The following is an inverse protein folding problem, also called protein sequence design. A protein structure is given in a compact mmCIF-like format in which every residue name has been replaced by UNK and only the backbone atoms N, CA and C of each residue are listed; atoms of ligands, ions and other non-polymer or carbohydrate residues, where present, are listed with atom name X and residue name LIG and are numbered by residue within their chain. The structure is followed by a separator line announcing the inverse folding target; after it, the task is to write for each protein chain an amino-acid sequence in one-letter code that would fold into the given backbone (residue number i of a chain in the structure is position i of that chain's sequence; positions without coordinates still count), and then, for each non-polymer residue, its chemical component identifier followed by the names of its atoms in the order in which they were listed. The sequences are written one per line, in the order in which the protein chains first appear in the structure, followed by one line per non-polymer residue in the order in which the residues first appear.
data_IF_374290034653
#
_entry.id   IF_374290034653
#
_cell.length_a   1.000
_cell.length_b   1.000
_cell.length_c   1.000
_cell.angle_alpha   90.00
_cell.angle_beta   90.00
_cell.angle_gamma   90.00
#
_symmetry.space_group_name_H-M   'P 1'
#
loop_
_entity.id
_entity.type
_entity.pdbx_description
1 polymer ?
#
# COMPACT_ATOMS: atom_id res chain seq x y z
N UNK A 1 8.33 -2.59 0.55
CA UNK A 1 7.15 -1.67 1.07
C UNK A 1 6.09 -1.62 0.59
N UNK A 2 4.84 -2.36 1.81
CA UNK A 2 3.68 -2.58 1.30
C UNK A 2 2.26 -1.95 2.09
N UNK A 3 1.69 -0.89 0.25
CA UNK A 3 0.72 -0.53 1.13
C UNK A 3 -0.46 -1.23 0.89
N UNK A 4 -1.68 -1.23 2.11
CA UNK A 4 -2.80 -2.01 2.11
C UNK A 4 -4.01 -1.01 1.82
N UNK A 5 -4.28 -1.24 1.06
CA UNK A 5 -5.86 -0.64 0.29
C UNK A 5 -6.59 -1.16 0.21
N UNK A 6 -8.07 -0.67 -0.24
CA UNK A 6 -9.33 -1.20 -0.24
C UNK A 6 -10.32 0.01 -1.31
N UNK A 7 -10.80 -0.79 -2.70
CA UNK A 7 -11.50 0.13 -3.33
C UNK A 7 -12.05 1.36 -3.23
N UNK A 8 -13.16 0.93 -1.90
CA UNK A 8 -14.28 2.05 -1.57
C UNK A 8 -13.51 3.04 -0.19
N UNK A 9 -12.02 2.63 -0.26
CA UNK A 9 -11.14 3.86 0.53
C UNK A 9 -11.09 4.97 -0.23
N UNK A 10 -11.36 6.16 0.06
CA UNK A 10 -11.34 7.21 -0.23
C UNK A 10 -10.05 8.09 -0.09
N UNK A 11 -9.44 7.66 0.79
CA UNK A 11 -8.02 8.08 1.29
C UNK A 11 -6.83 7.35 0.77
N UNK A 12 -7.32 5.96 0.58
CA UNK A 12 -6.57 4.59 -0.40
C UNK A 12 -6.72 5.25 -1.74
N UNK A 13 -7.86 5.90 -2.39
CA UNK A 13 -8.01 6.36 -4.06
C UNK A 13 -7.19 7.70 -4.06
N UNK A 14 -6.84 8.07 -3.09
CA UNK A 14 -5.87 9.43 -3.01
C UNK A 14 -4.43 9.20 -2.99
N UNK A 15 -4.35 8.34 -2.26
CA UNK A 15 -2.71 7.86 -2.01
C UNK A 15 -2.07 7.13 -2.79
N UNK A 16 -2.57 6.26 -4.11
CA UNK A 16 -2.84 5.06 -4.86
C UNK A 16 -1.26 5.93 -5.60
N UNK A 17 -1.90 6.76 -6.70
CA UNK A 17 -0.74 7.61 -7.35
C UNK A 17 0.68 7.86 -6.59
N UNK A 18 0.78 8.59 -5.72
CA UNK A 18 1.63 8.95 -4.91
C UNK A 18 2.56 7.63 -4.71
N UNK A 19 1.71 6.41 -4.33
CA UNK A 19 2.94 5.16 -4.02
C UNK A 19 3.20 5.07 -5.30
N UNK A 20 2.61 4.78 -6.22
CA UNK A 20 3.42 4.15 -8.13
C UNK A 20 4.76 5.37 -8.18
N UNK A 21 4.18 6.90 -7.71
CA UNK A 21 5.58 7.70 -8.30
C UNK A 21 6.80 7.03 -7.57
N UNK A 22 6.46 6.75 -6.23
CA UNK A 22 7.55 6.55 -5.47
C UNK A 22 8.07 5.09 -5.83
N UNK A 23 7.26 4.48 -5.64
CA UNK A 23 7.74 3.24 -6.29
C UNK A 23 9.09 3.28 -7.89
N UNK A 24 8.09 4.02 -8.69
CA UNK A 24 9.06 4.61 -10.03
C UNK A 24 10.68 5.22 -9.52
N UNK A 25 9.92 5.95 -8.74
CA UNK A 25 11.67 6.93 -8.80
C UNK A 25 12.24 6.53 -7.54
N UNK A 26 12.21 5.18 -6.76
CA UNK A 26 13.27 4.75 -5.55
C UNK A 26 12.90 3.12 -5.77
N UNK A 27 13.86 2.68 -7.42
CA UNK A 27 14.05 1.41 -7.91
C UNK A 27 14.77 0.65 -6.51
N UNK A 28 15.43 1.02 -6.20
CA UNK A 28 16.14 0.12 -4.45
C UNK A 28 14.95 -0.48 -3.23
N UNK A 29 13.64 -0.10 -3.68
CA UNK A 29 12.67 -0.59 -2.83
C UNK A 29 11.41 -1.37 -3.70
N UNK A 30 11.57 -2.64 -3.01
CA UNK A 30 10.13 -3.29 -4.02
C UNK A 30 9.07 -2.88 -3.48
N UNK A 31 8.34 -2.36 -4.38
CA UNK A 31 6.98 -1.66 -4.02
C UNK A 31 5.62 -2.49 -4.71
N UNK A 32 4.78 -3.11 -3.53
CA UNK A 32 3.26 -3.45 -3.89
C UNK A 32 2.47 -3.24 -3.19
N UNK A 33 1.58 -3.41 -3.63
CA UNK A 33 -0.02 -3.30 -3.15
C UNK A 33 -0.79 -4.40 -2.53
N UNK A 34 -1.40 -4.25 -1.77
CA UNK A 34 -2.68 -5.45 -1.12
C UNK A 34 -3.78 -5.04 -1.17
N UNK A 35 -4.63 -5.44 -1.70
CA UNK A 35 -6.41 -5.30 -1.67
C UNK A 35 -6.56 -6.44 -1.08
N UNK A 36 -7.12 -5.22 0.57
CA UNK A 36 -7.48 -5.93 1.65
C UNK A 36 -9.17 -5.89 1.55
N UNK A 37 -9.66 -6.66 0.54
CA UNK A 37 -11.19 -6.46 0.48
C UNK A 37 -11.69 -8.01 -0.62
N UNK A 38 -12.53 -8.41 -0.48
CA UNK A 38 -13.31 -9.56 -1.54
C UNK A 38 -13.33 -8.95 -2.43
N UNK A 39 -13.78 -8.15 -3.18
CA UNK A 39 -14.29 -7.88 -4.54
C UNK A 39 -13.03 -7.53 -5.29
N UNK A 40 -12.33 -8.41 -6.00
CA UNK A 40 -10.88 -8.08 -6.68
C UNK A 40 -11.33 -7.83 -7.63
N UNK A 41 -12.51 -7.63 -8.59
CA UNK A 41 -13.05 -6.91 -9.30
C UNK A 41 -12.72 -5.15 -9.57
N UNK A 42 -13.68 -4.80 -8.49
CA UNK A 42 -13.39 -3.22 -8.03
C UNK A 42 -12.03 -3.05 -7.94
N UNK A 43 -11.56 -3.61 -7.09
CA UNK A 43 -10.43 -3.50 -7.14
C UNK A 43 -9.26 -3.23 -7.91
N UNK A 44 -9.18 -4.17 -9.12
CA UNK A 44 -8.62 -3.96 -10.55
C UNK A 44 -9.60 -2.71 -11.07
N UNK A 45 -10.79 -2.09 -11.17
CA UNK A 45 -10.87 -1.67 -12.02
C UNK A 45 -10.63 -0.22 -11.44
N UNK A 46 -10.27 0.19 -10.16
CA UNK A 46 -9.79 1.39 -9.37
C UNK A 46 -8.54 1.44 -9.98
N UNK A 47 -7.80 0.54 -9.64
CA UNK A 47 -6.11 0.53 -10.42
C UNK A 47 -6.30 1.18 -11.97
N UNK A 48 -7.08 0.65 -12.19
CA UNK A 48 -7.08 0.95 -14.15
C UNK A 48 -7.65 2.39 -14.02
N UNK A 49 -8.35 2.77 -13.67
CA UNK A 49 -9.37 4.19 -13.42
C UNK A 49 -8.11 5.11 -12.68
N UNK A 50 -7.31 4.86 -12.39
CA UNK A 50 -6.37 5.99 -11.57
C UNK A 50 -5.09 5.49 -12.45
N UNK A 51 -4.91 4.52 -13.81
CA UNK A 51 -3.82 4.42 -14.29
C UNK A 51 -2.65 3.99 -13.59
N UNK A 52 -3.04 3.26 -12.06
CA UNK A 52 -1.77 2.90 -11.18
C UNK A 52 -1.79 1.78 -11.92
N UNK A 53 -0.22 1.16 -12.01
CA UNK A 53 -0.06 -0.26 -12.92
C UNK A 53 1.44 -0.95 -11.40
N UNK A 54 0.88 -0.27 -10.02
CA UNK A 54 1.56 -1.22 -9.29
C UNK A 54 0.90 -2.69 -8.46
N UNK A 55 2.04 -3.35 -9.06
CA UNK A 55 1.37 -5.24 -8.61
C UNK A 55 0.86 -4.55 -6.75
N UNK A 56 -0.39 -5.52 -7.50
CA UNK A 56 -0.94 -5.64 -6.00
C UNK A 56 -1.38 -7.26 -5.80
N UNK A 57 -2.01 -7.49 -4.37
CA UNK A 57 -2.06 -8.99 -4.25
C UNK A 57 -3.08 -8.72 -3.79
N UNK A 58 -4.25 -9.81 -4.04
CA UNK A 58 -5.27 -9.81 -3.05
C UNK A 58 -5.47 -11.00 -2.14
N UNK A 59 -6.04 -9.86 -1.30
CA UNK A 59 -6.38 -10.74 0.19
C UNK A 59 -7.63 -10.90 0.73
N UNK A 60 -8.68 -11.55 0.24
CA UNK A 60 -9.74 -11.79 0.16
C UNK A 60 -10.13 -11.80 1.75
N UNK A 61 -10.29 -12.60 2.43
CA UNK A 61 -9.98 -12.71 3.74
C UNK A 61 -9.39 -11.71 4.87
N UNK A 62 -8.65 -11.01 4.82
CA UNK A 62 -7.97 -10.00 5.66
C UNK A 62 -6.44 -11.00 6.02
N UNK A 63 -6.06 -12.05 5.71
CA UNK A 63 -5.09 -12.59 6.06
C UNK A 63 -3.33 -12.36 6.17
N UNK A 64 -3.56 -11.47 5.39
CA UNK A 64 -1.99 -10.67 5.16
C UNK A 64 -2.00 -10.10 6.25
N UNK A 65 -3.44 -8.97 6.18
CA UNK A 65 -3.36 -7.99 7.22
C UNK A 65 -3.45 -8.56 9.07
N UNK A 66 -3.88 -9.54 9.45
CA UNK A 66 -3.92 -10.13 10.65
C UNK A 66 -2.62 -10.95 10.50
N UNK A 67 -2.20 -12.00 10.50
CA UNK A 67 -0.57 -12.35 9.95
C UNK A 67 0.27 -10.93 10.40
N UNK A 68 0.39 -10.01 9.77
CA UNK A 68 1.24 -8.54 10.36
C UNK A 68 1.03 -8.08 11.77
N UNK A 69 -0.45 -8.36 11.76
CA UNK A 69 -0.55 -7.70 13.51
C UNK A 69 -1.29 -6.14 12.86
N UNK A 70 -1.40 -6.12 11.54
CA UNK A 70 -1.97 -4.55 11.29
C UNK A 70 -3.32 -4.26 11.99
N UNK A 71 -3.22 -3.06 11.98
CA UNK A 71 -4.83 -2.60 12.60
C UNK A 71 -5.85 -2.65 11.47
N UNK A 72 -7.03 -2.47 11.87
CA UNK A 72 -8.20 -3.35 10.82
C UNK A 72 -8.79 -1.82 10.20
N UNK A 73 -7.56 -1.10 9.60
CA UNK A 73 -8.00 0.30 8.52
C UNK A 73 -7.39 0.35 7.64
N UNK A 74 -7.80 0.93 6.93
CA UNK A 74 -6.82 1.38 5.55
C UNK A 74 -6.91 2.98 5.20
N UNK A 75 -5.62 3.55 4.91
CA UNK A 75 -4.49 3.16 4.18
C UNK A 75 -3.85 2.45 5.66
N UNK A 76 -2.79 1.60 5.22
CA UNK A 76 -1.76 1.18 5.81
C UNK A 76 -0.73 0.76 4.92
N UNK A 77 0.80 1.74 5.62
CA UNK A 77 1.77 1.35 4.71
C UNK A 77 2.63 0.70 6.10
N UNK A 78 3.28 -0.19 5.44
CA UNK A 78 4.02 -1.56 6.21
C UNK A 78 5.66 -1.66 5.58
N UNK A 79 6.25 -1.39 5.80
CA UNK A 79 7.56 -1.57 5.99
C UNK A 79 8.64 -3.09 6.36
N UNK A 80 8.81 -3.50 5.45
CA UNK A 80 9.49 -4.82 5.29
C UNK A 80 10.99 -4.92 5.31
N UNK A 81 11.58 -5.61 6.18
CA UNK A 81 12.79 -5.88 5.68
C UNK A 81 13.14 -7.09 5.49
N UNK A 82 13.53 -7.86 4.37
CA UNK A 82 12.99 -9.28 4.06
C UNK A 82 12.09 -9.93 4.92
N UNK A 83 11.67 -10.12 5.52
CA UNK A 83 10.78 -10.65 6.81
C UNK A 83 10.29 -10.35 8.06
N UNK A 84 11.21 -8.78 8.40
CA UNK A 84 11.00 -8.33 9.35
C UNK A 84 10.22 -7.23 9.23
N UNK A 85 9.02 -6.75 10.13
CA UNK A 85 8.66 -5.89 10.34
C UNK A 85 9.64 -4.29 11.00
N UNK A 86 9.43 -4.22 9.93
CA UNK A 86 10.49 -2.47 10.90
C UNK A 86 9.53 -1.17 10.66
N UNK A 87 8.54 -0.81 9.90
CA UNK A 87 7.64 0.03 10.66
C UNK A 87 5.76 -0.21 9.87
N UNK A 88 4.95 0.26 10.58
CA UNK A 88 3.91 0.16 10.06
C UNK A 88 3.09 1.88 10.38
N UNK A 89 2.84 2.28 8.94
CA UNK A 89 1.80 3.57 8.82
C UNK A 89 0.54 3.57 8.86
N UNK A 90 -0.10 3.44 9.73
CA UNK A 90 -1.87 3.51 9.88
C UNK A 90 -2.43 5.08 9.44
N UNK A 91 -1.96 5.54 8.34
CA UNK A 91 -2.31 7.18 7.85
C UNK A 91 -2.29 7.11 5.83
N UNK A 92 -2.89 8.19 5.87
CA UNK A 92 -2.66 8.29 4.34
C UNK A 92 -1.17 9.28 3.74
N UNK A 93 -0.64 9.12 3.34
CA UNK A 93 0.47 9.89 2.75
C UNK A 93 0.14 10.76 1.62
N UNK A 94 0.60 12.24 1.42
CA UNK A 94 -0.13 13.18 0.32
C UNK A 94 0.68 12.98 -1.02
N UNK A 95 2.00 12.65 -0.59
CA UNK A 95 2.86 12.69 -1.82
C UNK A 95 3.92 11.33 -1.91
N UNK A 96 4.39 11.27 -3.05
CA UNK A 96 5.75 10.53 -3.24
C UNK A 96 6.80 10.79 -2.16
N UNK A 97 7.13 12.35 -2.08
CA UNK A 97 8.25 12.52 -0.91
C UNK A 97 7.44 12.42 0.31
N UNK A 98 6.61 13.02 0.76
CA UNK A 98 6.01 11.93 2.16
C UNK A 98 6.72 10.69 3.09
N UNK A 99 6.04 10.34 1.70
CA UNK A 99 6.42 8.91 1.76
C UNK A 99 7.29 8.16 1.60
N UNK A 100 8.35 8.88 0.38
CA UNK A 100 10.38 8.41 0.86
C UNK A 100 10.67 8.95 2.29
N UNK A 101 10.49 10.06 2.63
CA UNK A 101 10.70 10.27 4.51
C UNK A 101 10.62 9.96 5.24
N UNK A 102 9.03 8.70 5.36
CA UNK A 102 8.96 7.54 5.95
C UNK A 102 9.62 6.73 6.55
N UNK A 103 9.63 6.14 4.59
CA UNK A 103 10.57 4.68 4.60
C UNK A 103 11.75 5.11 4.79
N UNK A 104 12.56 6.13 4.15
CA UNK A 104 13.93 5.99 5.01
C UNK A 104 14.04 6.72 5.86
N UNK A 105 13.44 7.25 6.86
CA UNK A 105 13.31 7.00 8.33
C UNK A 105 13.44 5.80 9.08
N UNK A 106 12.76 4.64 8.46
CA UNK A 106 12.19 3.70 9.15
C UNK A 106 13.83 2.45 8.56
N UNK A 107 14.37 2.67 7.58
CA UNK A 107 14.97 1.49 7.30
C UNK A 107 16.71 2.08 7.62
#
# INVERSE_FOLDING_TARGET
VVNVWAWWCDPCRAELPAVEEFARTHPEYTVVGVHADRNAGNGAALLEDLGVSLPSYQDDSGAFAAAQGLPPVVPVTLVLRGNEQVAVFAKEFTSAEELAEAVEGAV
#
